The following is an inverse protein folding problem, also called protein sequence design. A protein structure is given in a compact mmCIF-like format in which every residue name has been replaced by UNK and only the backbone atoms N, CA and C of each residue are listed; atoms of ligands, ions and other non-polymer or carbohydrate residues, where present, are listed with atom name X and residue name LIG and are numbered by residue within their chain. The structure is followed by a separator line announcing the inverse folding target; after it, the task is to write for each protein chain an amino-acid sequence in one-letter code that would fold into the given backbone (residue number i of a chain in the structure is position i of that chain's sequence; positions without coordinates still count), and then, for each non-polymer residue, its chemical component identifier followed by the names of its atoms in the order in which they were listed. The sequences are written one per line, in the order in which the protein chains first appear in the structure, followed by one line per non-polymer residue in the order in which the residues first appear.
data_IF_501086528200
#
_entry.id   IF_501086528200
#
_cell.length_a   1.000
_cell.length_b   1.000
_cell.length_c   1.000
_cell.angle_alpha   90.00
_cell.angle_beta   90.00
_cell.angle_gamma   90.00
#
_symmetry.space_group_name_H-M   'P 1'
#
loop_
_entity.id
_entity.type
_entity.pdbx_description
1 polymer ?
#
# COMPACT_ATOMS: atom_id res chain seq x y z
N UNK A 1 8.32 -20.22 19.56
CA UNK A 1 8.39 -18.58 18.79
C UNK A 1 9.10 -19.36 17.55
N UNK A 2 9.24 -19.14 16.39
CA UNK A 2 10.03 -19.58 15.51
C UNK A 2 11.29 -18.24 14.84
N UNK A 3 12.14 -17.75 14.59
CA UNK A 3 12.59 -16.87 14.10
C UNK A 3 12.72 -17.16 12.57
N UNK A 4 11.98 -16.98 11.99
CA UNK A 4 11.47 -16.82 10.16
C UNK A 4 12.99 -16.47 9.69
N UNK A 5 13.67 -17.05 8.09
CA UNK A 5 14.84 -16.14 7.28
C UNK A 5 13.91 -15.97 6.22
N UNK A 6 14.04 -15.21 4.84
CA UNK A 6 13.33 -14.92 3.83
C UNK A 6 13.72 -16.02 2.90
N UNK A 7 12.13 -16.70 2.48
CA UNK A 7 11.72 -17.47 1.80
C UNK A 7 11.57 -18.88 2.86
N UNK A 8 12.08 -18.80 3.95
CA UNK A 8 11.45 -20.05 4.82
C UNK A 8 9.94 -20.12 4.90
N UNK A 9 9.41 -21.15 5.36
CA UNK A 9 8.25 -21.40 5.70
C UNK A 9 7.68 -22.28 7.13
N UNK A 10 6.47 -22.33 7.44
CA UNK A 10 5.99 -22.89 8.70
C UNK A 10 4.53 -23.25 8.17
N UNK A 11 3.82 -24.75 8.60
CA UNK A 11 2.82 -24.67 8.43
C UNK A 11 1.75 -24.28 9.58
N UNK A 12 0.89 -23.85 9.32
CA UNK A 12 0.05 -23.29 10.33
C UNK A 12 -0.96 -24.27 11.02
N UNK A 13 -0.75 -24.57 12.17
CA UNK A 13 -2.04 -25.69 12.82
C UNK A 13 -2.90 -24.42 13.40
N UNK A 14 -2.90 -23.37 13.57
CA UNK A 14 -3.84 -22.53 14.24
C UNK A 14 -4.74 -22.51 13.19
N UNK A 15 -6.42 -22.35 13.26
CA UNK A 15 -7.36 -21.68 12.14
C UNK A 15 -7.27 -20.26 12.08
N UNK A 16 -6.92 -19.75 13.27
CA UNK A 16 -7.26 -18.08 13.50
C UNK A 16 -5.99 -17.75 13.31
N UNK A 17 -5.20 -17.22 12.19
CA UNK A 17 -3.84 -16.78 12.49
C UNK A 17 -3.83 -15.31 12.38
N UNK A 18 -2.84 -14.58 13.33
CA UNK A 18 -2.72 -12.73 13.57
C UNK A 18 -1.37 -12.62 13.28
N UNK A 19 -1.28 -11.48 12.35
CA UNK A 19 -0.18 -10.89 11.69
C UNK A 19 0.43 -10.10 12.21
N UNK A 20 0.69 -9.76 13.07
CA UNK A 20 1.09 -8.10 14.09
C UNK A 20 2.41 -7.34 13.32
N UNK A 21 2.41 -6.64 12.50
CA UNK A 21 3.63 -5.38 11.77
C UNK A 21 4.05 -4.58 12.80
N UNK A 22 4.91 -4.07 13.44
CA UNK A 22 4.89 -3.76 14.07
C UNK A 22 6.69 -2.95 13.51
N UNK A 23 7.13 -1.56 13.65
CA UNK A 23 8.18 -0.98 13.26
C UNK A 23 8.16 0.21 14.53
N UNK A 24 9.67 1.43 14.68
CA UNK A 24 10.34 2.05 15.47
C UNK A 24 9.04 3.56 14.57
N UNK A 25 8.44 3.11 13.43
CA UNK A 25 7.65 4.51 12.86
C UNK A 25 6.48 3.62 12.36
N UNK A 26 5.43 4.50 12.21
CA UNK A 26 4.11 4.55 11.84
C UNK A 26 4.23 3.71 10.40
N UNK A 27 3.00 2.38 10.20
CA UNK A 27 2.99 1.49 8.79
C UNK A 27 1.65 1.33 8.35
N UNK A 28 1.65 1.69 7.30
CA UNK A 28 0.24 1.14 7.03
C UNK A 28 0.06 0.03 6.33
N UNK A 29 -0.27 -0.82 7.73
CA UNK A 29 -0.73 -2.59 7.56
C UNK A 29 -1.48 -3.10 6.36
N UNK A 30 -1.79 -4.02 5.44
CA UNK A 30 -2.68 -4.10 4.32
C UNK A 30 -2.34 -6.02 4.42
N UNK A 31 -3.99 -6.43 3.89
CA UNK A 31 -3.90 -7.67 3.89
C UNK A 31 -4.61 -8.06 1.90
N UNK A 32 -3.60 -8.52 1.36
CA UNK A 32 -4.08 -9.24 0.11
C UNK A 32 -4.91 -10.46 -0.38
N UNK A 33 -5.75 -10.66 -0.23
CA UNK A 33 -6.22 -11.80 -0.58
C UNK A 33 -5.97 -12.19 -2.21
N UNK A 34 -5.26 -13.36 -2.61
CA UNK A 34 -5.42 -13.32 -4.32
C UNK A 34 -5.40 -14.82 -4.16
N UNK A 35 -6.09 -14.46 -5.65
CA UNK A 35 -6.40 -15.75 -6.27
C UNK A 35 -5.78 -16.87 -7.22
N UNK A 36 -5.40 -17.79 -7.74
CA UNK A 36 -4.66 -18.68 -8.34
C UNK A 36 -3.55 -17.74 -9.09
N UNK A 37 -4.09 -17.01 -9.61
CA UNK A 37 -3.39 -15.91 -10.90
C UNK A 37 -2.25 -15.44 -9.59
N UNK A 38 -2.29 -15.31 -8.88
CA UNK A 38 -1.52 -14.33 -7.85
C UNK A 38 -2.48 -12.95 -7.99
N UNK A 39 -3.38 -12.32 -8.51
CA UNK A 39 -4.28 -11.52 -8.39
C UNK A 39 -5.15 -11.21 -7.09
N UNK A 40 -6.03 -10.40 -6.59
CA UNK A 40 -7.07 -10.06 -6.47
C UNK A 40 -7.81 -9.75 -7.09
N UNK A 41 -9.27 -10.63 -6.68
CA UNK A 41 -10.32 -10.89 -7.97
C UNK A 41 -11.38 -9.38 -7.61
N UNK A 42 -11.10 -8.64 -6.98
CA UNK A 42 -12.12 -7.36 -6.43
C UNK A 42 -10.98 -6.30 -5.54
N UNK A 43 -11.69 -5.10 -5.60
CA UNK A 43 -11.00 -4.19 -4.58
C UNK A 43 -11.52 -4.64 -3.31
N UNK A 44 -12.69 -5.68 -3.06
CA UNK A 44 -12.89 -6.33 -1.84
C UNK A 44 -11.90 -6.86 -1.34
N UNK A 45 -11.04 -7.29 -2.02
CA UNK A 45 -9.82 -8.44 -1.67
C UNK A 45 -8.71 -7.44 -1.09
N UNK A 46 -8.98 -5.92 -1.12
CA UNK A 46 -7.84 -5.39 -0.07
C UNK A 46 -8.03 -5.36 1.09
N UNK A 47 -7.77 -5.68 1.88
CA UNK A 47 -7.87 -5.23 3.35
C UNK A 47 -6.95 -4.18 3.95
N UNK A 48 -7.33 -2.89 4.62
CA UNK A 48 -6.53 -2.16 5.19
C UNK A 48 -7.70 -1.24 6.47
N UNK A 49 -7.03 -0.31 6.62
CA UNK A 49 -7.65 0.58 8.08
C UNK A 49 -8.44 1.39 7.60
N UNK A 50 -8.84 1.45 6.29
CA UNK A 50 -10.33 2.39 5.88
C UNK A 50 -11.38 0.85 5.40
N UNK A 51 -10.92 -0.16 4.79
CA UNK A 51 -11.65 -1.15 4.33
C UNK A 51 -11.21 -2.61 5.17
N UNK A 52 -11.48 -2.32 6.79
CA UNK A 52 -10.75 -3.37 7.96
C UNK A 52 -11.43 -4.61 7.70
N UNK A 53 -12.49 -4.93 7.00
CA UNK A 53 -12.84 -6.75 6.84
C UNK A 53 -13.31 -7.10 5.29
N UNK A 54 -12.64 -8.19 5.02
CA UNK A 54 -12.80 -8.77 3.76
C UNK A 54 -13.21 -10.34 3.90
N UNK A 55 -13.27 -10.99 3.22
CA UNK A 55 -14.07 -12.61 2.92
C UNK A 55 -12.65 -13.75 4.02
N UNK A 56 -12.83 -13.26 5.62
CA UNK A 56 -11.95 -14.15 6.16
C UNK A 56 -10.92 -13.51 6.76
N UNK A 57 -10.76 -12.47 6.27
CA UNK A 57 -8.97 -11.84 6.85
C UNK A 57 -9.96 -9.86 7.45
N UNK A 58 -9.49 -9.68 8.52
CA UNK A 58 -9.44 -8.63 9.09
C UNK A 58 -8.06 -7.53 9.14
N UNK A 59 -8.52 -6.30 9.40
CA UNK A 59 -7.50 -5.54 9.84
C UNK A 59 -7.90 -4.70 11.36
N UNK A 60 -7.23 -4.67 12.39
CA UNK A 60 -7.31 -4.01 13.42
C UNK A 60 -5.91 -3.32 13.66
N UNK A 61 -6.17 -1.95 14.05
CA UNK A 61 -5.00 -1.10 14.54
C UNK A 61 -4.64 -1.75 16.17
N UNK A 62 -3.50 -1.77 16.12
CA UNK A 62 -3.16 -1.98 17.78
C UNK A 62 -2.63 -0.82 18.41
N UNK A 63 -2.48 -1.18 19.81
CA UNK A 63 -3.01 -0.07 20.78
C UNK A 63 -1.18 -0.34 21.02
N UNK A 64 -0.48 0.49 19.88
CA UNK A 64 0.69 1.04 20.37
C UNK A 64 1.86 1.04 18.73
N UNK A 65 0.86 1.41 17.85
CA UNK A 65 1.60 1.86 16.82
C UNK A 65 2.05 1.08 15.52
N UNK A 66 1.44 -0.35 15.89
CA UNK A 66 1.29 -1.47 15.01
C UNK A 66 0.28 -1.61 14.67
N UNK A 67 -0.54 -2.54 13.25
CA UNK A 67 -1.83 -2.90 12.71
C UNK A 67 -0.98 -4.51 12.63
N UNK A 68 -2.58 -5.19 12.52
CA UNK A 68 -3.18 -6.50 12.64
C UNK A 68 -3.44 -7.06 11.73
N UNK A 69 -3.37 -8.01 10.53
CA UNK A 69 -4.10 -8.47 10.16
C UNK A 69 -4.41 -9.94 10.48
N UNK A 70 -5.49 -10.34 10.54
CA UNK A 70 -6.35 -11.61 11.24
C UNK A 70 -6.86 -12.55 10.19
N UNK A 71 -6.33 -13.68 10.08
CA UNK A 71 -6.92 -14.27 9.01
C UNK A 71 -7.65 -15.32 9.81
N UNK A 72 -8.68 -16.01 9.25
CA UNK A 72 -9.40 -17.22 9.74
C UNK A 72 -9.90 -18.02 8.22
N UNK A 73 -8.55 -18.99 8.45
CA UNK A 73 -8.14 -19.75 7.39
C UNK A 73 -9.64 -20.72 6.97
N UNK A 74 -10.73 -20.93 8.01
CA UNK A 74 -12.15 -21.35 7.59
C UNK A 74 -12.51 -20.62 6.97
N UNK A 75 -12.68 -19.22 7.31
CA UNK A 75 -13.75 -18.01 6.77
C UNK A 75 -13.15 -17.68 5.16
N UNK A 76 -11.77 -18.17 4.56
CA UNK A 76 -11.33 -17.93 3.37
C UNK A 76 -12.08 -18.85 2.29
N UNK A 77 -12.39 -18.11 1.32
CA UNK A 77 -13.12 -18.88 -0.16
C UNK A 77 -12.21 -19.39 -0.81
N UNK A 78 -12.50 -20.49 -1.10
CA UNK A 78 -11.88 -21.99 -2.07
C UNK A 78 -11.45 -21.20 -3.32
N UNK A 79 -11.71 -20.44 -3.63
CA UNK A 79 -10.82 -19.26 -4.61
C UNK A 79 -9.82 -18.54 -4.06
N UNK A 80 -9.21 -18.09 -2.80
CA UNK A 80 -8.34 -17.67 -2.54
C UNK A 80 -7.18 -18.54 -2.09
N UNK A 81 -5.97 -18.90 -3.13
CA UNK A 81 -4.69 -19.40 -2.01
C UNK A 81 -4.14 -18.57 -1.81
N UNK A 82 -3.81 -17.63 -1.31
CA UNK A 82 -2.71 -17.01 -0.37
C UNK A 82 -3.30 -15.32 0.01
N UNK A 83 -2.97 -15.35 0.75
CA UNK A 83 -3.17 -13.84 1.81
C UNK A 83 -1.47 -13.09 1.99
N UNK A 84 -1.39 -12.10 1.39
CA UNK A 84 -0.26 -11.64 1.32
C UNK A 84 -0.61 -10.17 2.31
N UNK A 85 0.28 -10.42 3.38
CA UNK A 85 0.28 -8.93 4.87
C UNK A 85 1.64 -8.49 4.32
N UNK A 86 1.24 -6.80 3.98
CA UNK A 86 2.12 -5.60 3.30
C UNK A 86 2.33 -4.48 4.64
N UNK A 87 3.01 -3.83 4.20
CA UNK A 87 3.23 -2.76 4.59
C UNK A 87 4.14 -1.62 4.25
N UNK A 88 3.65 -0.56 4.26
CA UNK A 88 3.96 0.74 3.78
C UNK A 88 4.22 1.80 4.68
N UNK A 89 5.09 2.76 4.58
CA UNK A 89 5.22 3.93 5.16
C UNK A 89 4.14 5.00 5.10
N UNK A 90 4.16 5.68 5.86
CA UNK A 90 2.46 6.64 5.88
C UNK A 90 3.16 8.16 5.38
N UNK A 91 4.48 8.14 5.83
CA UNK A 91 5.02 9.48 5.72
C UNK A 91 5.63 9.82 4.06
N UNK A 92 5.41 10.74 3.00
CA UNK A 92 5.63 10.95 2.04
C UNK A 92 7.39 11.32 2.40
N UNK A 93 7.98 10.44 1.08
CA UNK A 93 9.30 10.52 0.97
C UNK A 93 10.50 10.01 2.18
N UNK A 94 9.78 8.72 3.13
CA UNK A 94 10.33 8.13 3.85
C UNK A 94 10.70 6.58 3.62
N UNK A 95 11.70 6.14 3.89
CA UNK A 95 12.19 4.89 3.46
C UNK A 95 12.18 4.20 4.35
N UNK A 96 12.50 2.79 3.72
CA UNK A 96 12.65 1.36 4.88
C UNK A 96 14.19 1.47 5.15
N UNK A 97 15.12 2.51 5.15
CA UNK A 97 16.71 2.77 5.39
C UNK A 97 16.90 2.75 6.68
N UNK A 98 17.46 1.78 7.52
CA UNK A 98 17.54 2.33 9.02
C UNK A 98 16.03 1.82 9.63
N UNK A 99 15.06 1.29 9.15
CA UNK A 99 13.54 0.59 9.42
C UNK A 99 14.07 -0.67 10.29
N UNK A 100 13.47 -1.22 10.75
CA UNK A 100 13.41 -2.47 10.74
C UNK A 100 12.21 -3.42 11.13
N UNK A 101 11.26 -3.37 10.27
CA UNK A 101 10.01 -3.92 10.58
C UNK A 101 9.54 -4.85 10.87
N UNK A 102 8.90 -5.28 12.05
CA UNK A 102 9.04 -7.17 12.49
C UNK A 102 7.64 -7.66 12.03
N UNK A 103 6.89 -8.76 11.74
CA UNK A 103 6.19 -9.33 11.36
C UNK A 103 6.17 -10.28 12.46
N UNK A 104 4.81 -10.44 13.03
CA UNK A 104 4.85 -11.43 14.41
C UNK A 104 3.98 -12.29 14.08
N UNK A 105 4.03 -13.38 13.40
CA UNK A 105 2.76 -14.61 13.27
C UNK A 105 2.60 -15.13 14.68
N UNK A 106 1.16 -14.74 15.18
CA UNK A 106 0.68 -15.78 16.14
C UNK A 106 -0.76 -16.33 15.80
N UNK A 107 -1.16 -17.41 16.66
CA UNK A 107 -2.49 -17.95 16.99
C UNK A 107 -3.17 -16.88 17.63
N UNK A 108 -4.63 -16.75 17.05
CA UNK A 108 -5.34 -15.52 17.47
C UNK A 108 -6.15 -16.00 18.49
N UNK A 109 -5.94 -17.05 18.78
CA UNK A 109 -7.20 -17.78 19.90
C UNK A 109 -6.54 -17.89 21.37
N UNK A 110 -5.32 -17.94 21.49
CA UNK A 110 -4.53 -18.00 22.51
C UNK A 110 -3.46 -16.98 22.75
N UNK A 111 -3.17 -15.82 21.77
CA UNK A 111 -1.95 -15.73 21.54
C UNK A 111 -0.44 -16.11 21.40
N UNK A 112 -0.71 -17.14 21.25
CA UNK A 112 0.59 -18.03 21.23
C UNK A 112 1.57 -17.49 19.87
N UNK A 113 2.61 -16.92 20.72
CA UNK A 113 3.79 -16.92 19.11
C UNK A 113 3.83 -17.99 18.44
N UNK A 114 3.54 -17.99 17.11
CA UNK A 114 3.76 -19.00 15.88
C UNK A 114 5.29 -18.92 15.52
N UNK A 115 5.90 -17.68 15.15
CA UNK A 115 6.89 -17.08 14.05
C UNK A 115 7.36 -15.95 14.37
N UNK A 116 8.29 -15.29 14.09
CA UNK A 116 8.41 -13.84 13.96
C UNK A 116 9.63 -13.97 12.26
N UNK A 117 9.28 -12.79 12.08
CA UNK A 117 10.27 -12.30 10.72
C UNK A 117 10.50 -10.87 10.94
N UNK A 118 12.00 -10.70 10.47
CA UNK A 118 12.65 -9.48 10.41
C UNK A 118 12.76 -9.05 9.03
N UNK A 119 12.77 -8.46 7.72
CA UNK A 119 12.95 -8.42 6.61
C UNK A 119 14.62 -7.76 6.61
N UNK A 120 15.95 -8.51 6.36
CA UNK A 120 17.31 -7.71 6.51
C UNK A 120 17.21 -6.95 5.54
N UNK A 121 17.79 -6.24 5.20
CA UNK A 121 19.00 -5.21 4.21
C UNK A 121 17.98 -4.22 3.46
N UNK A 122 16.54 -3.40 4.56
CA UNK A 122 16.03 -2.52 3.71
C UNK A 122 16.60 -1.26 3.46
N UNK A 123 16.23 -0.49 2.53
CA UNK A 123 17.16 0.20 2.28
C UNK A 123 16.39 1.57 1.29
N UNK A 124 16.44 1.69 0.41
CA UNK A 124 15.16 2.46 -0.47
C UNK A 124 13.80 2.27 -0.64
N UNK A 125 13.27 1.38 -0.41
CA UNK A 125 11.86 0.64 -0.47
C UNK A 125 11.15 1.04 0.43
N UNK A 126 9.82 1.98 0.03
CA UNK A 126 9.01 2.37 0.82
C UNK A 126 7.58 1.47 1.15
N UNK A 127 7.84 0.50 0.70
CA UNK A 127 6.31 -0.36 0.88
C UNK A 127 7.29 -1.56 0.87
N UNK A 128 6.44 -2.87 1.59
CA UNK A 128 6.77 -4.66 1.45
C UNK A 128 5.80 -5.36 1.96
N UNK A 129 5.68 -6.69 1.11
CA UNK A 129 5.35 -7.90 1.49
C UNK A 129 6.02 -8.54 2.80
N UNK A 130 5.70 -8.35 4.07
CA UNK A 130 6.20 -8.64 4.66
C UNK A 130 6.01 -10.72 4.89
N UNK A 131 5.04 -10.59 5.34
CA UNK A 131 4.51 -12.40 5.33
C UNK A 131 3.81 -12.97 4.03
N UNK A 132 3.41 -14.08 3.35
CA UNK A 132 2.35 -14.51 3.09
C UNK A 132 1.89 -15.32 4.02
N UNK A 133 0.54 -15.70 3.51
CA UNK A 133 -0.15 -17.03 4.25
C UNK A 133 -1.06 -17.96 3.09
N UNK A 134 -0.56 -19.15 2.70
CA UNK A 134 -0.90 -19.63 1.64
C UNK A 134 -1.42 -20.87 2.17
N UNK A 135 -1.77 -21.43 0.94
CA UNK A 135 -2.65 -22.90 0.84
C UNK A 135 -1.82 -23.22 -0.07
N UNK A 136 -1.48 -24.77 0.63
CA UNK A 136 -0.49 -25.42 -0.45
C UNK A 136 -0.92 -27.39 0.30
N UNK A 137 -1.39 -28.15 -0.50
CA UNK A 137 -1.79 -29.64 -0.47
C UNK A 137 -3.03 -29.55 0.48
N UNK A 138 -3.57 -29.09 0.58
CA UNK A 138 -5.19 -29.16 1.58
C UNK A 138 -4.47 -28.49 2.69
N UNK A 139 -3.22 -27.63 3.21
CA UNK A 139 -2.94 -26.96 4.10
C UNK A 139 -2.45 -25.93 4.27
N UNK A 140 -2.77 -24.95 5.47
CA UNK A 140 -2.36 -23.33 5.43
C UNK A 140 -0.68 -23.40 6.30
N UNK A 141 0.11 -22.71 5.16
CA UNK A 141 1.18 -22.03 5.64
C UNK A 141 1.68 -20.83 5.63
N UNK A 142 2.51 -20.36 6.25
CA UNK A 142 3.20 -18.63 6.42
C UNK A 142 4.92 -19.12 5.80
N UNK A 143 4.61 -18.07 4.80
CA UNK A 143 6.26 -17.54 4.26
C UNK A 143 6.80 -16.70 4.68
N UNK A 144 7.99 -16.11 4.98
CA UNK A 144 8.77 -15.11 5.04
C UNK A 144 9.30 -14.71 4.04
N UNK A 145 8.81 -13.48 3.50
CA UNK A 145 9.13 -12.51 1.91
C UNK A 145 9.84 -11.86 2.56
N UNK A 146 9.63 -10.92 2.46
CA UNK A 146 10.47 -9.13 2.78
C UNK A 146 10.97 -8.64 1.58
N UNK A 147 9.94 -8.87 0.34
CA UNK A 147 10.13 -8.00 -0.49
C UNK A 147 9.49 -6.51 -0.39
N UNK A 148 10.81 -5.95 -1.21
CA UNK A 148 10.56 -4.32 -0.85
C UNK A 148 10.07 -3.88 -2.56
N UNK A 149 9.57 -2.56 -1.95
CA UNK A 149 8.77 -1.75 -3.69
C UNK A 149 9.58 -0.28 -3.00
N UNK A 150 10.06 0.12 -3.68
CA UNK A 150 10.95 1.38 -3.83
C UNK A 150 9.41 2.43 -4.36
N UNK A 151 8.65 1.69 -5.42
CA UNK A 151 7.27 3.28 -5.26
C UNK A 151 6.21 2.42 -4.83
N UNK A 152 6.38 1.79 -3.27
CA UNK A 152 5.71 2.05 -2.45
C UNK A 152 4.54 1.41 -2.56
N UNK A 153 3.22 1.81 -1.85
CA UNK A 153 1.87 0.97 -2.05
C UNK A 153 1.42 1.13 -3.58
N UNK A 154 2.13 1.92 -4.64
CA UNK A 154 1.08 1.61 -6.17
C UNK A 154 1.97 0.70 -6.88
N UNK A 155 3.01 0.17 -6.81
CA UNK A 155 3.95 -1.11 -6.77
C UNK A 155 3.27 -2.25 -6.15
N UNK A 156 3.06 -2.53 -5.14
CA UNK A 156 2.35 -3.53 -4.62
C UNK A 156 0.92 -3.85 -5.57
N UNK A 157 0.46 -2.38 -5.64
CA UNK A 157 -1.41 -2.34 -6.43
C UNK A 157 -0.47 -3.19 -7.68
N UNK A 158 -0.31 -2.76 -8.17
CA UNK A 158 0.39 -2.89 -10.06
C UNK A 158 0.50 -4.33 -10.03
N UNK A 159 1.30 -5.11 -8.87
CA UNK A 159 1.90 -6.55 -8.86
C UNK A 159 0.98 -7.32 -8.17
N UNK A 160 -0.33 -7.10 -8.00
CA UNK A 160 -1.21 -7.81 -7.12
C UNK A 160 -2.52 -7.17 -7.36
N UNK A 161 -2.81 -6.53 -8.88
CA UNK A 161 -3.53 -5.68 -9.44
C UNK A 161 -5.06 -5.23 -8.47
N UNK A 162 -4.47 -4.52 -7.65
CA UNK A 162 -5.51 -3.49 -6.92
C UNK A 162 -5.24 -2.67 -7.86
N UNK A 163 -6.80 -1.95 -8.10
CA UNK A 163 -7.02 -0.28 -8.69
C UNK A 163 -7.05 0.47 -7.35
N UNK A 164 -5.64 0.88 -7.58
CA UNK A 164 -5.06 2.55 -6.84
C UNK A 164 -6.26 3.33 -7.58
N UNK A 165 -7.13 4.03 -7.26
CA UNK A 165 -7.70 5.32 -7.22
C UNK A 165 -6.48 6.09 -6.94
N UNK A 166 -5.67 6.73 -8.00
CA UNK A 166 -4.77 7.72 -7.44
C UNK A 166 -5.76 9.11 -7.23
N UNK A 167 -5.47 9.79 -5.81
CA UNK A 167 -5.70 10.69 -5.68
C UNK A 167 -6.00 11.60 -6.77
N UNK A 168 -6.81 12.31 -6.67
CA UNK A 168 -6.94 12.70 -8.62
C UNK A 168 -6.24 14.19 -8.29
N UNK A 169 -5.20 13.98 -8.96
CA UNK A 169 -4.41 15.71 -9.58
C UNK A 169 -5.94 16.51 -9.11
N UNK A 170 -5.51 17.72 -8.45
CA UNK A 170 -6.22 18.55 -8.25
C UNK A 170 -6.85 19.17 -9.71
N UNK A 171 -7.46 18.87 -10.01
CA UNK A 171 -8.29 19.30 -11.64
C UNK A 171 -7.50 20.36 -11.69
N UNK A 172 -6.94 20.87 -13.24
CA UNK A 172 -6.03 21.82 -13.14
C UNK A 172 -7.62 22.46 -13.04
N UNK A 173 -7.51 23.99 -12.78
CA UNK A 173 -8.78 24.90 -12.61
C UNK A 173 -8.64 25.32 -13.98
N UNK A 174 -9.99 25.25 -14.50
CA UNK A 174 -10.13 25.91 -16.11
C UNK A 174 -9.55 27.22 -16.32
N UNK A 175 -8.73 26.96 -17.33
CA UNK A 175 -8.17 27.80 -17.80
C UNK A 175 -9.12 28.98 -18.29
N UNK A 176 -9.37 29.95 -18.00
CA UNK A 176 -10.07 30.96 -18.15
C UNK A 176 -10.03 31.05 -19.59
N UNK A 177 -11.34 31.10 -20.85
CA UNK A 177 -10.61 31.86 -21.84
C UNK A 177 -9.85 33.03 -22.19
N UNK A 178 -8.88 33.16 -23.46
CA UNK A 178 -8.40 34.10 -23.50
C UNK A 178 -8.77 34.65 -23.79
N UNK A 179 -8.77 36.40 -23.10
CA UNK A 179 -9.34 37.88 -22.98
C UNK A 179 -9.07 37.98 -24.20
N UNK A 180 -10.84 38.52 -25.10
CA UNK A 180 -10.55 38.71 -26.46
C UNK A 180 -9.39 40.15 -26.70
N UNK A 181 -8.74 40.33 -27.72
CA UNK A 181 -7.68 41.51 -28.22
C UNK A 181 -8.22 42.52 -28.05
N UNK A 182 -7.74 43.55 -27.11
CA UNK A 182 -8.13 44.55 -26.83
C UNK A 182 -8.00 45.50 -28.49
N UNK A 183 -9.35 46.40 -28.62
CA UNK A 183 -9.57 46.94 -30.00
C UNK A 183 -8.37 48.18 -29.86
N UNK A 184 -7.75 48.22 -31.18
CA UNK A 184 -6.32 48.82 -31.28
C UNK A 184 -7.01 50.99 -31.37
N UNK A 185 -6.29 51.07 -31.10
CA UNK A 185 -6.00 52.36 -30.46
C UNK A 185 -6.28 53.28 -31.98
N UNK A 186 -6.82 54.22 -32.60
CA UNK A 186 -7.01 54.94 -33.36
C UNK A 186 -5.92 55.46 -33.89
N UNK A 187 -5.27 55.20 -34.75
CA UNK A 187 -3.57 55.80 -35.53
C UNK A 187 -4.27 57.59 -35.75
N UNK A 188 -3.30 58.32 -34.64
CA UNK A 188 -3.38 59.98 -34.66
C UNK A 188 -3.08 60.39 -35.95
N UNK A 189 -3.72 61.34 -36.51
CA UNK A 189 -3.03 61.73 -38.06
C UNK A 189 -2.14 62.90 -37.51
N UNK A 190 -1.33 62.86 -38.17
CA UNK A 190 0.30 63.67 -38.34
C UNK A 190 -0.78 64.99 -39.07
N UNK A 191 -0.47 65.89 -38.53
CA UNK A 191 -0.75 67.48 -39.03
C UNK A 191 0.75 68.23 -39.23
N UNK A 192 1.02 68.83 -40.48
CA UNK A 192 2.69 69.02 -40.51
C UNK A 192 2.39 70.72 -39.94
N UNK A 193 3.79 70.90 -39.30
CA UNK A 193 4.06 71.74 -39.04
C UNK A 193 3.99 72.73 -39.86
N UNK A 194 3.16 73.84 -38.96
CA UNK A 194 2.79 75.72 -39.70
C UNK A 194 4.84 76.51 -39.49
N UNK A 195 5.01 77.22 -40.74
CA UNK A 195 5.98 77.52 -40.60
C UNK A 195 6.09 78.75 -40.01
N UNK A 196 7.29 79.06 -39.74
CA UNK A 196 7.64 80.30 -39.24
C UNK A 196 7.81 81.81 -40.02
N UNK A 197 7.04 82.89 -39.91
CA UNK A 197 7.63 84.30 -40.09
C UNK A 197 8.63 84.88 -39.38
N UNK A 198 9.38 85.59 -40.80
CA UNK A 198 10.57 86.77 -40.34
C UNK A 198 11.05 87.20 -38.95
#
# INVERSE_FOLDING_TARGET
MTAMTPGSNLPLSAVRVAVDVTAPVRLDVSGLLLAADGKVRSDDDFVFYNQPAGSGVTHSAAAGGGDTITVDTAAVPDGIEKIVVTASLDQPGATFAGTEPTGTVRNADDNSVLASFTPPQLGAETALVVVEIYRRSGAWKVRAVGQGYANGLAGIATDFGVSVEEPAAPAAAPQAPPAPPAPAAPAGQWGPPAGTPA
#
